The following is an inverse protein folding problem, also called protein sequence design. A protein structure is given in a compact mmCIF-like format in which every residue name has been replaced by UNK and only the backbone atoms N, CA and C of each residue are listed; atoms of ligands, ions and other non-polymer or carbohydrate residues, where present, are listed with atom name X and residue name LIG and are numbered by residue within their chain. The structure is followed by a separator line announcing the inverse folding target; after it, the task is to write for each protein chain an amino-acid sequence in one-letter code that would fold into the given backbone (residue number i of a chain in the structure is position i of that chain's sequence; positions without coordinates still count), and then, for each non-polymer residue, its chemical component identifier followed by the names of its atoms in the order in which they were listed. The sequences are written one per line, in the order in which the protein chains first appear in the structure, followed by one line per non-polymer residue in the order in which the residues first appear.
data_IF_894036230401
#
_entry.id   IF_894036230401
#
_cell.length_a   1.000
_cell.length_b   1.000
_cell.length_c   1.000
_cell.angle_alpha   90.00
_cell.angle_beta   90.00
_cell.angle_gamma   90.00
#
_symmetry.space_group_name_H-M   'P 1'
#
loop_
_entity.id
_entity.type
_entity.pdbx_description
1 polymer ?
#
# COMPACT_ATOMS: atom_id res chain seq x y z
N UNK A 1 -5.54 33.84 37.07
CA UNK A 1 -4.85 32.24 36.79
C UNK A 1 -5.55 31.82 35.61
N UNK A 2 -4.47 31.98 34.79
CA UNK A 2 -4.76 31.28 33.39
C UNK A 2 -4.40 29.90 32.98
N UNK A 3 -5.50 29.53 33.18
CA UNK A 3 -4.86 27.54 31.97
C UNK A 3 -5.43 28.30 30.86
N UNK A 4 -4.49 28.25 30.10
CA UNK A 4 -4.46 27.65 28.70
C UNK A 4 -4.75 26.37 28.13
N UNK A 5 -5.98 26.04 27.57
CA UNK A 5 -5.93 25.42 26.24
C UNK A 5 -6.08 23.95 26.77
N UNK A 6 -7.13 23.21 27.00
CA UNK A 6 -7.41 21.96 26.90
C UNK A 6 -6.90 21.34 25.27
N UNK A 7 -5.88 21.14 25.13
CA UNK A 7 -5.38 20.68 23.90
C UNK A 7 -6.63 19.88 22.80
N UNK A 8 -7.22 20.39 21.72
CA UNK A 8 -8.18 19.97 20.87
C UNK A 8 -7.64 18.55 20.67
N UNK A 9 -7.98 17.57 20.69
CA UNK A 9 -8.00 16.24 20.85
C UNK A 9 -8.69 16.26 19.08
N UNK A 10 -7.71 16.91 18.46
CA UNK A 10 -7.82 16.76 16.52
C UNK A 10 -7.83 15.09 16.47
N UNK A 11 -8.82 14.60 15.91
CA UNK A 11 -8.56 13.01 15.40
C UNK A 11 -7.84 12.38 14.41
N UNK A 12 -6.69 13.76 14.13
CA UNK A 12 -5.78 13.56 13.25
C UNK A 12 -4.38 14.36 13.93
N UNK A 13 -3.93 13.89 14.98
CA UNK A 13 -2.77 14.16 15.72
C UNK A 13 -1.52 13.89 15.17
N UNK A 14 -1.19 14.25 13.65
CA UNK A 14 0.15 14.05 13.01
C UNK A 14 1.16 13.26 13.57
N UNK A 15 1.67 13.61 14.82
CA UNK A 15 2.68 13.08 15.60
C UNK A 15 2.59 11.64 16.00
N UNK A 16 0.94 11.48 16.33
CA UNK A 16 0.20 9.68 16.60
C UNK A 16 0.25 9.37 15.23
N UNK A 17 0.11 9.70 14.23
CA UNK A 17 0.21 8.96 12.99
C UNK A 17 1.33 8.61 12.58
N UNK A 18 2.93 9.64 12.96
CA UNK A 18 4.17 9.34 12.89
C UNK A 18 4.55 8.20 13.62
N UNK A 19 4.25 8.40 15.05
CA UNK A 19 4.51 7.43 16.17
C UNK A 19 4.11 6.12 15.69
N UNK A 20 2.66 5.88 15.35
CA UNK A 20 2.25 4.42 15.02
C UNK A 20 3.00 3.92 13.89
N UNK A 21 3.02 4.53 12.77
CA UNK A 21 3.52 4.38 12.06
C UNK A 21 4.99 3.39 12.12
N UNK A 22 5.81 4.39 12.82
CA UNK A 22 7.27 3.76 13.46
C UNK A 22 6.82 2.91 13.92
N UNK A 23 6.33 2.69 15.13
CA UNK A 23 5.86 1.72 16.15
C UNK A 23 5.70 0.32 15.06
N UNK A 24 4.95 0.41 14.51
CA UNK A 24 4.54 -0.73 13.78
C UNK A 24 5.60 -1.19 12.21
N UNK A 25 6.56 -0.27 12.08
CA UNK A 25 7.94 -0.95 11.64
C UNK A 25 8.49 -1.54 11.54
N UNK A 26 9.28 -0.54 13.11
CA UNK A 26 9.86 -1.07 14.89
C UNK A 26 9.22 -2.52 15.51
N UNK A 27 8.21 -2.88 15.19
CA UNK A 27 7.54 -4.20 15.54
C UNK A 27 8.18 -5.06 14.81
N UNK A 28 7.98 -4.97 13.05
CA UNK A 28 8.18 -5.82 12.07
C UNK A 28 9.45 -6.01 11.55
N UNK A 29 10.20 -5.31 12.08
CA UNK A 29 12.17 -5.48 12.18
C UNK A 29 11.96 -6.73 13.26
N UNK A 30 11.24 -7.03 14.47
CA UNK A 30 11.28 -7.93 15.23
C UNK A 30 10.72 -9.21 15.09
N UNK A 31 10.12 -9.55 14.41
CA UNK A 31 9.05 -10.31 13.69
C UNK A 31 9.96 -11.59 12.74
N UNK A 32 10.68 -11.11 12.28
CA UNK A 32 12.17 -12.40 11.72
C UNK A 32 12.94 -13.25 12.72
N UNK A 33 13.29 -12.61 14.04
CA UNK A 33 13.83 -13.40 14.87
C UNK A 33 12.39 -14.42 15.91
N UNK A 34 11.56 -13.64 15.83
CA UNK A 34 10.67 -14.91 16.65
C UNK A 34 10.69 -16.23 16.21
N UNK A 35 11.07 -17.37 16.92
CA UNK A 35 10.91 -18.93 16.82
C UNK A 35 9.59 -19.23 16.06
N UNK A 36 10.09 -20.14 14.95
CA UNK A 36 8.89 -21.28 14.60
C UNK A 36 8.19 -20.04 12.93
N UNK A 37 7.72 -21.57 12.54
CA UNK A 37 7.16 -21.06 10.96
C UNK A 37 6.37 -20.40 11.76
N UNK A 38 5.90 -19.03 10.67
CA UNK A 38 5.40 -17.91 10.94
C UNK A 38 4.44 -17.52 9.40
N UNK A 39 3.43 -17.54 9.73
CA UNK A 39 2.40 -15.96 8.25
C UNK A 39 2.09 -14.94 8.74
N UNK A 40 2.67 -13.42 8.42
CA UNK A 40 2.68 -12.17 8.95
C UNK A 40 1.95 -11.45 7.74
N UNK A 41 0.83 -10.76 8.26
CA UNK A 41 -0.39 -10.09 7.79
C UNK A 41 0.32 -8.76 8.18
N UNK A 42 0.42 -7.53 7.72
CA UNK A 42 1.05 -6.28 8.16
C UNK A 42 0.49 -5.45 7.35
N UNK A 43 -0.82 -4.74 7.55
CA UNK A 43 -1.25 -3.55 7.17
C UNK A 43 -0.13 -2.31 7.93
N UNK A 44 0.15 -1.40 6.35
CA UNK A 44 1.11 -0.29 6.93
C UNK A 44 0.49 1.03 6.12
N UNK A 45 0.36 1.87 7.20
CA UNK A 45 -0.17 3.20 6.76
C UNK A 45 0.16 3.94 5.69
N UNK A 46 2.16 4.11 5.37
CA UNK A 46 2.54 5.04 4.81
C UNK A 46 2.55 3.75 3.89
N UNK A 47 2.43 4.80 2.52
CA UNK A 47 2.82 6.17 2.63
C UNK A 47 1.65 7.31 2.25
N UNK A 48 0.30 6.78 3.25
CA UNK A 48 -0.99 7.46 2.80
C UNK A 48 -0.37 9.14 3.95
N UNK A 49 -1.14 9.95 3.20
CA UNK A 49 -1.21 11.04 3.76
C UNK A 49 -1.12 11.33 5.05
N UNK A 50 -0.91 12.38 6.43
CA UNK A 50 -0.51 13.85 6.14
C UNK A 50 1.26 14.02 6.09
N UNK A 51 2.13 12.37 5.39
CA UNK A 51 3.27 12.68 4.84
C UNK A 51 4.64 13.21 5.62
N UNK A 52 4.34 12.89 7.38
CA UNK A 52 4.65 13.25 8.13
C UNK A 52 6.23 12.64 8.26
N UNK A 53 6.72 11.87 7.54
CA UNK A 53 8.19 11.52 7.58
C UNK A 53 8.98 12.55 6.23
N UNK A 54 10.57 13.18 6.63
CA UNK A 54 10.84 13.10 5.67
C UNK A 54 12.21 11.57 5.32
N UNK A 55 13.00 12.13 4.44
CA UNK A 55 13.92 10.79 3.74
C UNK A 55 14.43 9.90 4.36
N UNK A 56 14.80 10.50 6.04
CA UNK A 56 15.55 10.18 7.21
C UNK A 56 14.87 9.22 7.93
N UNK A 57 13.39 9.72 7.83
CA UNK A 57 12.08 8.97 8.69
C UNK A 57 11.93 9.77 10.34
N UNK A 58 12.37 11.38 9.89
CA UNK A 58 12.40 12.46 11.05
C UNK A 58 10.87 12.93 10.68
N UNK A 59 10.53 13.24 11.76
CA UNK A 59 9.06 14.01 11.50
C UNK A 59 9.05 15.17 11.38
N UNK A 60 7.99 15.48 10.05
CA UNK A 60 7.76 16.60 9.79
C UNK A 60 6.28 17.13 10.23
N UNK A 61 6.80 18.41 10.87
CA UNK A 61 5.29 19.01 11.18
C UNK A 61 4.37 19.33 10.35
N UNK A 62 3.32 19.81 10.39
CA UNK A 62 1.69 20.67 9.43
C UNK A 62 2.52 21.75 8.92
N UNK A 63 3.12 22.36 8.83
CA UNK A 63 4.02 23.55 8.62
C UNK A 63 5.11 23.21 7.75
N UNK A 64 5.55 21.84 8.26
CA UNK A 64 6.55 21.70 6.94
C UNK A 64 6.59 20.94 5.82
N UNK A 65 5.30 19.95 6.17
CA UNK A 65 4.89 19.74 5.22
C UNK A 65 3.88 20.56 4.21
N UNK A 66 3.17 21.01 4.62
CA UNK A 66 2.30 22.38 4.15
C UNK A 66 3.23 23.70 2.70
N UNK A 67 4.62 24.01 3.79
CA UNK A 67 5.22 24.37 3.07
C UNK A 67 6.53 23.28 1.83
N UNK A 68 6.46 22.34 2.16
CA UNK A 68 7.47 21.87 0.48
C UNK A 68 6.24 21.04 0.06
N UNK A 69 4.88 21.45 0.25
CA UNK A 69 3.92 21.02 -0.95
C UNK A 69 3.64 19.17 -1.18
N UNK A 70 2.49 19.01 -1.10
CA UNK A 70 2.16 17.67 -1.34
C UNK A 70 3.21 16.52 -2.40
N UNK A 71 3.24 16.88 -3.35
CA UNK A 71 4.29 15.99 -4.35
C UNK A 71 5.14 15.66 -3.64
N UNK A 72 6.26 16.66 -3.07
CA UNK A 72 7.28 16.41 -2.78
C UNK A 72 7.35 15.99 -0.98
N UNK A 73 6.26 16.56 -0.48
CA UNK A 73 6.56 15.50 0.85
C UNK A 73 6.05 13.98 0.57
N UNK A 74 5.37 13.83 -0.38
CA UNK A 74 4.96 12.50 -0.22
C UNK A 74 6.12 11.65 -1.01
N UNK A 75 6.76 12.22 -2.26
CA UNK A 75 7.71 11.61 -2.39
C UNK A 75 9.10 11.17 -1.10
N UNK A 76 9.02 12.59 -0.24
CA UNK A 76 10.09 12.34 0.95
C UNK A 76 9.73 10.90 2.12
N UNK A 77 8.53 10.40 2.08
CA UNK A 77 7.56 9.87 2.61
C UNK A 77 7.65 8.54 1.71
N UNK A 78 8.02 8.56 1.01
CA UNK A 78 7.66 7.12 0.01
C UNK A 78 9.44 6.42 -0.23
N UNK A 79 10.29 7.26 -0.05
CA UNK A 79 11.71 7.35 -0.12
C UNK A 79 12.36 6.18 1.26
N UNK A 80 11.54 7.34 2.65
CA UNK A 80 11.52 6.10 3.82
C UNK A 80 11.04 5.03 3.43
N UNK A 81 9.23 5.03 3.20
CA UNK A 81 8.99 3.81 3.13
C UNK A 81 9.70 2.77 2.32
N UNK A 82 10.11 3.09 0.68
CA UNK A 82 11.10 1.96 0.57
C UNK A 82 12.57 1.78 0.91
N UNK A 83 13.70 2.70 1.73
CA UNK A 83 14.30 2.28 2.90
C UNK A 83 13.76 1.26 3.85
N UNK A 84 12.49 1.97 4.59
CA UNK A 84 12.01 0.62 5.15
C UNK A 84 11.80 -0.84 5.07
N UNK A 85 11.03 -0.81 3.59
CA UNK A 85 10.54 -2.10 3.10
C UNK A 85 12.06 -3.27 2.15
N UNK A 86 12.99 -2.28 1.86
CA UNK A 86 14.41 -3.21 1.24
C UNK A 86 14.87 -3.53 2.86
N UNK A 87 15.45 -2.70 4.14
CA UNK A 87 15.49 -2.76 5.53
C UNK A 87 14.99 -3.97 6.12
N UNK A 88 13.62 -4.50 5.68
CA UNK A 88 12.43 -5.77 6.19
C UNK A 88 13.02 -6.67 4.96
N UNK A 89 13.09 -6.77 3.96
CA UNK A 89 13.43 -7.86 3.29
C UNK A 89 14.85 -8.47 3.53
N UNK A 90 15.62 -7.31 3.69
CA UNK A 90 17.16 -7.89 4.09
C UNK A 90 17.32 -8.89 5.43
N UNK A 91 16.42 -8.60 6.55
CA UNK A 91 16.06 -8.66 7.80
C UNK A 91 15.82 -9.79 7.99
N UNK A 92 14.71 -10.41 6.68
CA UNK A 92 13.94 -11.63 6.52
C UNK A 92 15.05 -12.33 6.23
N UNK A 93 15.65 -11.98 4.91
CA UNK A 93 16.40 -12.69 4.16
C UNK A 93 17.90 -13.27 5.28
N UNK A 94 18.19 -12.65 6.16
CA UNK A 94 19.35 -12.57 7.08
C UNK A 94 18.59 -13.49 7.92
N UNK A 95 17.46 -14.05 8.20
CA UNK A 95 16.91 -14.55 9.79
C UNK A 95 16.49 -16.20 9.02
N UNK A 96 15.37 -15.79 7.55
CA UNK A 96 14.99 -17.18 7.06
C UNK A 96 15.99 -17.87 5.65
N UNK A 97 16.88 -17.07 5.97
CA UNK A 97 17.66 -17.28 4.33
C UNK A 97 16.95 -16.70 3.02
N UNK A 98 16.94 -17.24 1.72
CA UNK A 98 16.43 -16.74 0.63
C UNK A 98 14.65 -17.45 0.40
N UNK A 99 14.59 -18.38 1.73
CA UNK A 99 13.18 -19.50 1.08
C UNK A 99 12.02 -18.57 1.64
N UNK A 100 12.02 -17.49 2.60
CA UNK A 100 11.05 -16.68 2.65
C UNK A 100 10.48 -16.35 1.47
N UNK A 101 8.47 -16.92 1.41
CA UNK A 101 7.77 -16.49 0.40
C UNK A 101 7.23 -14.96 1.05
N UNK A 102 7.90 -13.55 0.37
CA UNK A 102 7.62 -12.51 0.47
C UNK A 102 6.55 -11.72 -0.56
N UNK A 103 5.24 -11.28 -0.02
CA UNK A 103 4.59 -10.31 -0.61
C UNK A 103 4.06 -9.07 -0.38
N UNK A 104 4.69 -8.01 -0.81
CA UNK A 104 4.18 -6.13 -1.21
C UNK A 104 3.54 -5.85 -2.20
N UNK A 105 2.31 -5.67 -1.77
CA UNK A 105 0.83 -4.84 -2.16
C UNK A 105 0.61 -3.84 -1.81
N UNK A 106 0.06 -3.22 -2.46
CA UNK A 106 -0.68 -1.49 -2.41
C UNK A 106 -1.95 -1.71 -2.26
N UNK A 107 -2.94 -1.28 -1.63
CA UNK A 107 -4.11 -1.56 -0.75
C UNK A 107 -4.67 -0.50 -2.47
N UNK A 108 -4.06 0.58 -2.76
CA UNK A 108 -4.66 1.44 -3.75
C UNK A 108 -3.39 2.20 -3.78
N UNK A 109 -3.68 3.32 -5.32
CA UNK A 109 -2.71 4.09 -5.72
C UNK A 109 -3.50 5.57 -5.25
N UNK A 110 -2.65 6.72 -5.25
CA UNK A 110 -3.15 8.04 -5.23
C UNK A 110 -4.38 8.46 -5.53
N UNK A 111 -4.75 9.12 -5.11
CA UNK A 111 -6.52 10.07 -5.69
C UNK A 111 -5.65 10.96 -6.82
N UNK A 112 -6.23 10.98 -7.79
CA UNK A 112 -6.27 12.13 -8.85
C UNK A 112 -6.90 12.97 -7.99
N UNK A 113 -5.84 14.23 -9.08
CA UNK A 113 -5.77 16.07 -8.89
C UNK A 113 -7.53 16.59 -8.45
N UNK A 114 -7.84 15.69 -9.47
CA UNK A 114 -9.56 15.97 -9.92
C UNK A 114 -10.35 15.70 -8.94
N UNK A 115 -10.45 14.25 -8.30
CA UNK A 115 -10.91 13.37 -6.95
C UNK A 115 -10.46 14.53 -6.04
N UNK A 116 -9.15 15.13 -5.39
CA UNK A 116 -8.79 15.49 -4.40
C UNK A 116 -9.32 16.86 -4.45
N UNK A 117 -9.78 17.71 -5.68
CA UNK A 117 -10.80 18.88 -5.83
C UNK A 117 -11.65 19.13 -5.18
N UNK A 118 -12.91 17.75 -6.13
CA UNK A 118 -14.07 17.68 -5.12
C UNK A 118 -14.55 15.99 -5.28
N UNK A 119 -13.82 15.62 -4.33
CA UNK A 119 -14.53 14.11 -4.34
C UNK A 119 -16.21 13.95 -4.53
N UNK A 120 -17.06 14.79 -4.02
CA UNK A 120 -18.26 14.82 -3.89
C UNK A 120 -18.95 14.91 -5.20
N UNK A 121 -18.18 15.35 -5.82
CA UNK A 121 -18.63 16.05 -7.22
C UNK A 121 -17.75 14.86 -8.44
N UNK A 122 -17.01 14.17 -8.20
CA UNK A 122 -15.90 13.43 -8.95
C UNK A 122 -16.67 11.89 -9.45
N UNK A 123 -17.44 11.65 -10.02
CA UNK A 123 -18.29 10.55 -10.65
C UNK A 123 -16.59 10.04 -11.78
N UNK A 124 -16.28 8.75 -11.47
CA UNK A 124 -15.10 7.84 -11.84
C UNK A 124 -15.82 7.48 -13.38
N UNK A 125 -16.80 7.29 -13.53
CA UNK A 125 -17.38 7.06 -14.79
C UNK A 125 -16.79 7.59 -16.06
N UNK A 126 -16.65 9.27 -15.70
CA UNK A 126 -15.60 10.07 -16.39
C UNK A 126 -14.40 10.40 -16.09
N UNK A 127 -13.65 9.62 -15.30
CA UNK A 127 -12.16 9.51 -15.49
C UNK A 127 -11.29 9.40 -16.51
N UNK A 128 -10.56 10.13 -16.83
CA UNK A 128 -9.32 9.50 -17.71
C UNK A 128 -8.71 8.34 -17.34
N UNK A 129 -8.16 7.77 -18.69
CA UNK A 129 -7.26 6.31 -18.08
C UNK A 129 -6.53 6.56 -17.44
N UNK A 130 -5.50 8.32 -17.39
CA UNK A 130 -4.19 8.18 -16.56
C UNK A 130 -4.96 8.36 -15.21
N UNK A 131 -6.18 9.06 -15.11
CA UNK A 131 -6.58 9.02 -13.83
C UNK A 131 -6.80 7.69 -12.94
N UNK A 132 -7.75 6.70 -13.75
CA UNK A 132 -7.26 5.40 -13.53
C UNK A 132 -6.36 4.67 -13.26
N UNK A 133 -5.21 4.91 -13.96
CA UNK A 133 -4.06 4.53 -14.07
C UNK A 133 -3.30 4.59 -12.59
N UNK A 134 -3.72 6.05 -11.83
CA UNK A 134 -3.10 6.68 -10.89
C UNK A 134 -3.94 6.54 -9.75
N UNK A 135 -5.34 5.83 -9.59
CA UNK A 135 -5.95 5.42 -8.25
C UNK A 135 -5.57 3.38 -8.51
N UNK A 136 -6.18 3.18 -9.77
CA UNK A 136 -5.98 1.35 -9.40
C UNK A 136 -4.41 0.71 -9.86
N UNK A 137 -3.66 1.62 -10.52
CA UNK A 137 -2.16 0.94 -11.05
C UNK A 137 -1.52 1.08 -9.22
N UNK A 138 -0.81 -0.40 -8.89
CA UNK A 138 -0.92 -0.62 -7.69
C UNK A 138 0.76 -1.29 -7.50
N UNK A 139 1.47 -1.20 -6.42
CA UNK A 139 2.68 -2.02 -6.48
C UNK A 139 2.66 -3.17 -6.49
N UNK A 140 2.39 -4.78 -6.95
CA UNK A 140 2.20 -5.62 -6.47
C UNK A 140 3.47 -6.44 -6.99
N UNK A 141 4.30 -7.06 -5.91
CA UNK A 141 5.65 -7.87 -6.19
C UNK A 141 5.16 -8.73 -5.25
N UNK A 142 5.63 -10.24 -5.66
CA UNK A 142 5.47 -11.43 -5.22
C UNK A 142 6.80 -11.88 -5.08
N UNK A 143 8.00 -12.76 -4.34
CA UNK A 143 8.50 -14.00 -3.78
C UNK A 143 8.52 -15.21 -3.76
N UNK A 144 8.66 -16.16 -4.04
CA UNK A 144 7.91 -17.41 -3.93
C UNK A 144 9.21 -18.66 -4.62
N UNK A 145 10.52 -18.63 -3.34
CA UNK A 145 11.12 -19.54 -3.40
C UNK A 145 10.97 -20.62 -3.57
N UNK A 146 11.90 -21.50 -5.58
CA UNK A 146 11.56 -22.35 -5.94
C UNK A 146 10.31 -22.76 -6.75
N UNK A 147 10.01 -21.84 -6.74
CA UNK A 147 8.42 -21.93 -7.82
C UNK A 147 8.75 -21.08 -9.00
N UNK A 148 8.29 -21.59 -10.40
CA UNK A 148 7.96 -20.79 -11.23
C UNK A 148 6.49 -20.46 -11.17
N UNK A 149 6.80 -19.02 -11.07
CA UNK A 149 5.18 -18.08 -10.68
C UNK A 149 4.45 -18.22 -12.19
N UNK A 150 5.29 -17.93 -13.17
CA UNK A 150 4.45 -17.75 -14.28
C UNK A 150 3.97 -19.34 -14.98
N UNK A 151 4.12 -20.15 -14.76
CA UNK A 151 3.62 -21.38 -14.72
C UNK A 151 2.12 -21.66 -13.67
N UNK A 152 1.97 -20.81 -12.79
CA UNK A 152 1.55 -20.84 -12.03
C UNK A 152 0.31 -19.93 -12.43
N UNK A 153 0.69 -18.76 -12.88
CA UNK A 153 -0.30 -17.92 -13.44
C UNK A 153 0.06 -16.61 -13.33
N UNK A 154 1.31 -16.47 -13.00
CA UNK A 154 1.92 -14.57 -12.98
C UNK A 154 1.89 -14.32 -14.22
N UNK A 155 1.63 -13.00 -14.41
CA UNK A 155 1.81 -12.33 -15.70
C UNK A 155 1.55 -10.88 -15.25
N UNK A 156 1.66 -9.65 -16.37
CA UNK A 156 2.54 -8.36 -16.41
C UNK A 156 0.61 -8.12 -15.78
N UNK A 157 -0.54 -8.29 -16.69
CA UNK A 157 -1.56 -7.93 -16.42
C UNK A 157 -2.28 -8.44 -15.27
N UNK A 158 -1.46 -9.33 -14.23
CA UNK A 158 -2.31 -9.95 -13.06
C UNK A 158 -2.88 -8.92 -12.01
N UNK A 159 -4.33 -9.53 -11.46
CA UNK A 159 -4.73 -8.72 -9.96
C UNK A 159 -4.60 -9.45 -9.21
N UNK A 160 -4.56 -8.58 -8.03
CA UNK A 160 -3.89 -9.27 -6.50
C UNK A 160 -5.05 -10.09 -6.18
N UNK A 161 -6.22 -10.58 -6.41
CA UNK A 161 -7.44 -11.62 -6.65
C UNK A 161 -7.11 -12.89 -6.94
N UNK A 162 -5.51 -12.89 -7.64
CA UNK A 162 -4.83 -14.31 -7.74
C UNK A 162 -3.93 -14.75 -6.91
N UNK A 163 -3.41 -13.80 -6.05
CA UNK A 163 -2.24 -14.08 -5.02
C UNK A 163 -2.19 -15.12 -4.54
N UNK A 164 -2.92 -15.26 -3.61
CA UNK A 164 -2.47 -16.88 -2.97
C UNK A 164 -3.11 -17.80 -3.78
N UNK A 165 -3.87 -17.80 -4.41
CA UNK A 165 -3.85 -18.74 -5.57
C UNK A 165 -2.61 -19.34 -6.51
N UNK A 166 -2.08 -18.48 -6.84
CA UNK A 166 -0.39 -18.48 -7.19
C UNK A 166 0.50 -19.18 -6.33
N UNK A 167 0.35 -18.10 -5.04
CA UNK A 167 1.17 -19.15 -3.91
C UNK A 167 0.64 -20.45 -3.42
N UNK A 168 -0.49 -20.58 -3.45
CA UNK A 168 -0.88 -21.86 -2.98
C UNK A 168 -0.80 -23.03 -3.72
N UNK A 169 -0.79 -23.06 -5.02
CA UNK A 169 -0.62 -23.51 -5.95
C UNK A 169 0.79 -23.92 -6.09
N UNK A 170 1.54 -23.07 -5.94
CA UNK A 170 3.33 -23.11 -5.72
C UNK A 170 3.90 -23.34 -5.06
N UNK A 171 2.93 -23.68 -3.93
CA UNK A 171 3.79 -24.17 -2.43
C UNK A 171 3.18 -25.77 -1.99
N UNK A 172 1.99 -25.67 -2.47
CA UNK A 172 1.13 -26.60 -1.73
C UNK A 172 0.27 -27.37 -2.83
N UNK A 173 0.47 -27.61 -4.31
CA UNK A 173 -0.27 -28.08 -5.14
C UNK A 173 -1.93 -28.30 -5.10
N UNK A 174 -2.04 -27.46 -4.42
CA UNK A 174 -3.60 -26.81 -4.84
C UNK A 174 -4.74 -26.91 -5.21
N UNK A 175 -4.02 -26.88 -6.90
CA UNK A 175 -5.00 -26.31 -8.15
C UNK A 175 -6.20 -26.35 -7.83
N UNK A 176 -5.65 -24.85 -7.35
CA UNK A 176 -7.21 -23.55 -7.44
C UNK A 176 -6.93 -22.93 -9.14
N UNK A 177 -7.97 -22.91 -9.41
CA UNK A 177 -8.36 -22.46 -10.46
C UNK A 177 -8.22 -20.80 -10.65
N UNK A 178 -7.66 -20.34 -11.18
CA UNK A 178 -6.90 -18.55 -11.27
C UNK A 178 -9.09 -18.01 -11.16
N UNK A 179 -8.68 -17.01 -11.29
CA UNK A 179 -10.13 -16.43 -11.48
C UNK A 179 -9.73 -15.19 -12.61
N UNK A 180 -10.78 -14.29 -13.23
CA UNK A 180 -10.36 -13.51 -14.30
C UNK A 180 -9.95 -12.53 -13.20
N UNK A 181 -9.14 -11.92 -13.95
CA UNK A 181 -8.24 -10.94 -13.62
C UNK A 181 -9.43 -9.47 -13.97
N UNK A 182 -10.12 -8.98 -13.31
CA UNK A 182 -11.45 -7.95 -13.35
C UNK A 182 -11.51 -6.84 -12.39
N UNK A 183 -11.35 -5.33 -13.04
CA UNK A 183 -10.75 -4.53 -12.30
C UNK A 183 -11.94 -3.59 -12.22
N UNK A 184 -12.87 -3.39 -11.16
CA UNK A 184 -14.23 -2.29 -10.89
C UNK A 184 -14.37 -1.15 -10.35
N UNK A 185 -14.70 -0.09 -11.20
CA UNK A 185 -14.14 1.09 -10.18
C UNK A 185 -16.35 1.78 -9.60
N UNK A 186 -16.66 2.46 -8.36
CA UNK A 186 -17.99 2.92 -8.49
C UNK A 186 -18.11 4.01 -8.73
N UNK A 187 -19.15 4.58 -9.04
CA UNK A 187 -19.32 5.72 -9.90
C UNK A 187 -19.22 7.36 -8.89
N UNK A 188 -19.37 6.57 -7.61
CA UNK A 188 -19.35 8.41 -7.37
C UNK A 188 -19.42 7.64 -5.61
N UNK A 189 -19.48 8.86 -4.55
CA UNK A 189 -19.48 8.67 -2.91
C UNK A 189 -21.02 8.49 -2.84
N UNK A 190 -22.00 8.72 -3.47
CA UNK A 190 -23.83 8.70 -3.02
C UNK A 190 -23.62 7.08 -3.76
N UNK A 191 -22.84 6.88 -4.61
CA UNK A 191 -23.42 5.44 -5.32
C UNK A 191 -22.17 4.41 -5.47
N UNK A 192 -21.92 4.21 -3.72
CA UNK A 192 -20.63 3.51 -3.62
C UNK A 192 -20.48 1.78 -4.15
N UNK A 193 -21.96 1.12 -4.12
CA UNK A 193 -22.17 0.42 -4.90
C UNK A 193 -22.37 0.03 -6.28
N UNK A 194 -22.95 0.66 -7.01
CA UNK A 194 -23.38 0.63 -8.05
C UNK A 194 -21.69 0.86 -8.92
N UNK A 195 -20.79 -0.33 -9.02
CA UNK A 195 -20.06 -1.39 -9.76
C UNK A 195 -20.08 -1.18 -11.31
N UNK A 196 -19.05 -0.56 -11.79
CA UNK A 196 -18.83 -0.68 -13.32
C UNK A 196 -17.28 -1.22 -13.57
N UNK A 197 -17.03 -2.06 -14.75
CA UNK A 197 -15.90 -2.69 -14.77
C UNK A 197 -15.10 -1.78 -15.58
N UNK A 198 -13.95 -1.27 -15.16
CA UNK A 198 -12.50 -0.89 -16.19
C UNK A 198 -11.50 -1.52 -16.48
N UNK A 199 -11.94 -2.92 -16.25
CA UNK A 199 -10.70 -3.34 -16.75
C UNK A 199 -9.65 -3.97 -18.28
N UNK A 200 -11.05 -3.05 -19.36
CA UNK A 200 -10.03 -3.06 -20.42
C UNK A 200 -9.75 -1.58 -20.71
N UNK A 201 -9.08 -0.73 -19.55
CA UNK A 201 -9.00 0.78 -19.45
C UNK A 201 -7.52 0.49 -18.75
N UNK A 202 -7.26 -0.32 -18.50
CA UNK A 202 -5.94 -0.50 -17.93
C UNK A 202 -5.00 -1.67 -17.89
N UNK A 203 -5.24 -2.44 -18.51
CA UNK A 203 -4.73 -3.19 -19.42
C UNK A 203 -3.95 -3.39 -20.22
N UNK A 204 -2.28 -3.09 -19.99
CA UNK A 204 -0.87 -2.78 -20.80
C UNK A 204 0.17 -4.23 -20.65
#
# INVERSE_FOLDING_TARGET
FNEPETASREPFDIKVIYENVRYTLDTLDEIPGIPGPKFVFAHLLIPHDPYVFDTDGSFMDARQVAGQGIVDSYRRQLQYANARMLHLVDRINATAGEDAVIMLQADEGPFPARYQADAWRFDWRDATDEELEEKFGILFAMRVPGADLEAEGLHDAITPVNAFRIIFNARFGTDLPLLPDRIWAHEDLYHFYDFFEITDRLHR
#
